data_IF_869569703679
#
_entry.id   IF_869569703679
#
_cell.length_a   1.000
_cell.length_b   1.000
_cell.length_c   1.000
_cell.angle_alpha   90.00
_cell.angle_beta   90.00
_cell.angle_gamma   90.00
#
_symmetry.space_group_name_H-M   'P 1'
#
loop_
_entity.id
_entity.type
_entity.pdbx_description
1 polymer ?
#
# COMPACT_ATOMS: atom_id res chain seq x y z
N UNK A 1 52.07 6.73 27.85
CA UNK A 1 50.88 6.49 27.68
C UNK A 1 50.35 7.33 28.58
N UNK A 2 50.41 7.41 30.12
CA UNK A 2 49.83 7.89 31.10
C UNK A 2 49.80 9.54 31.19
N UNK A 3 51.00 9.81 30.11
CA UNK A 3 50.98 11.48 30.16
C UNK A 3 49.59 11.81 29.16
N UNK A 4 49.88 11.36 27.80
CA UNK A 4 48.86 10.93 26.73
C UNK A 4 47.43 11.42 27.37
N UNK A 5 46.89 10.51 28.26
CA UNK A 5 45.51 10.08 29.13
C UNK A 5 45.34 11.22 29.68
N UNK A 6 46.71 11.99 30.57
CA UNK A 6 46.32 13.32 31.47
C UNK A 6 46.14 14.01 30.50
N UNK A 7 46.45 14.69 29.47
CA UNK A 7 46.61 15.69 28.34
C UNK A 7 45.10 15.75 27.63
N UNK A 8 44.20 14.62 27.22
CA UNK A 8 43.21 14.02 26.72
C UNK A 8 42.10 14.27 27.65
N UNK A 9 42.71 14.27 29.13
CA UNK A 9 41.44 14.28 30.23
C UNK A 9 41.07 15.68 30.44
N UNK A 10 42.41 16.44 30.61
CA UNK A 10 42.06 17.67 30.76
C UNK A 10 41.44 18.68 29.42
N UNK A 11 41.86 17.99 28.19
CA UNK A 11 40.87 18.95 27.11
C UNK A 11 39.78 18.44 27.06
N UNK A 12 39.36 17.27 27.13
CA UNK A 12 37.82 16.92 27.49
C UNK A 12 37.08 17.61 28.48
N UNK A 13 37.80 17.81 29.59
CA UNK A 13 37.30 18.98 30.92
C UNK A 13 36.99 20.49 30.90
N UNK A 14 38.02 20.51 29.19
CA UNK A 14 38.03 22.06 29.27
C UNK A 14 36.70 22.70 27.98
N UNK A 15 36.28 21.66 27.26
CA UNK A 15 35.37 21.97 26.18
C UNK A 15 34.13 22.60 27.09
N UNK A 16 33.75 23.80 26.36
CA UNK A 16 32.36 23.90 26.65
C UNK A 16 31.13 23.70 25.77
N UNK A 17 30.40 23.77 26.75
CA UNK A 17 28.74 23.03 25.95
C UNK A 17 28.35 23.54 24.84
N UNK A 18 28.65 24.48 23.93
CA UNK A 18 29.01 24.53 23.20
C UNK A 18 29.51 23.98 21.63
N UNK A 19 30.89 24.17 21.98
CA UNK A 19 31.90 22.88 21.39
C UNK A 19 31.15 21.15 21.63
N UNK A 20 30.59 21.13 22.44
CA UNK A 20 30.16 19.66 22.53
C UNK A 20 28.94 19.69 21.56
N UNK A 21 28.33 20.42 21.50
CA UNK A 21 26.57 20.32 21.01
C UNK A 21 26.97 20.58 19.35
N UNK A 22 28.18 20.76 19.16
CA UNK A 22 28.82 21.66 17.80
C UNK A 22 29.27 20.37 17.24
N UNK A 23 29.85 19.39 18.37
CA UNK A 23 30.84 17.70 18.23
C UNK A 23 29.57 16.90 17.73
N UNK A 24 28.60 16.86 18.66
CA UNK A 24 27.38 15.97 18.66
C UNK A 24 26.61 16.44 17.37
N UNK A 25 26.31 17.60 16.87
CA UNK A 25 25.35 17.95 15.94
C UNK A 25 26.24 17.23 14.45
N UNK A 26 27.65 17.63 14.48
CA UNK A 26 28.79 17.29 12.96
C UNK A 26 28.68 16.02 13.57
N UNK A 27 28.65 14.83 14.56
CA UNK A 27 28.79 13.67 14.15
C UNK A 27 27.18 13.03 13.77
N UNK A 28 26.22 13.57 14.08
CA UNK A 28 24.52 13.20 13.74
C UNK A 28 24.70 13.56 12.11
N UNK A 29 25.43 14.71 11.91
CA UNK A 29 25.86 14.69 10.34
C UNK A 29 26.16 13.60 9.50
N UNK A 30 27.91 13.47 10.05
CA UNK A 30 28.28 12.20 9.16
C UNK A 30 27.22 11.25 9.71
N UNK A 31 26.52 10.74 11.13
CA UNK A 31 25.42 9.68 10.69
C UNK A 31 24.89 9.32 10.10
N UNK A 32 24.06 10.44 9.76
CA UNK A 32 22.98 10.92 8.46
C UNK A 32 23.68 10.54 7.25
N UNK A 33 24.63 11.27 7.22
CA UNK A 33 25.52 10.94 5.69
C UNK A 33 26.03 9.40 5.30
N UNK A 34 26.31 9.15 6.72
CA UNK A 34 26.89 7.75 5.96
C UNK A 34 26.02 6.39 5.82
N UNK A 35 24.65 6.59 6.71
CA UNK A 35 23.42 6.34 6.67
C UNK A 35 22.68 6.72 5.27
N UNK A 36 22.67 7.40 4.74
CA UNK A 36 22.25 7.85 3.42
C UNK A 36 22.82 7.21 3.01
N UNK A 37 24.44 6.92 2.49
CA UNK A 37 25.10 6.47 1.64
C UNK A 37 24.89 4.63 1.25
N UNK A 38 24.84 3.93 2.75
CA UNK A 38 25.03 2.74 2.92
C UNK A 38 23.80 2.19 2.64
N UNK A 39 22.25 2.86 2.34
CA UNK A 39 20.83 2.61 2.25
C UNK A 39 20.73 3.09 0.86
N UNK A 40 21.14 2.32 -0.02
CA UNK A 40 20.77 2.57 -1.82
C UNK A 40 22.03 2.10 -2.54
N UNK A 41 21.41 0.60 -2.54
CA UNK A 41 22.19 -0.55 -3.80
C UNK A 41 20.75 -0.72 -4.08
N UNK A 42 19.62 -0.35 -4.53
CA UNK A 42 18.64 -1.12 -5.13
C UNK A 42 19.39 -1.90 -6.00
N UNK A 43 19.47 -2.81 -6.63
CA UNK A 43 19.46 -3.53 -7.53
C UNK A 43 18.40 -3.82 -8.11
N UNK A 44 18.63 -3.24 -9.01
CA UNK A 44 17.14 -3.36 -10.58
C UNK A 44 16.71 -3.30 -11.57
N UNK A 45 17.95 -2.40 -12.45
CA UNK A 45 17.82 -2.02 -13.75
C UNK A 45 18.72 -3.08 -14.32
N UNK A 46 18.87 -4.43 -13.60
CA UNK A 46 19.41 -5.55 -14.66
C UNK A 46 19.02 -6.21 -16.12
N UNK A 47 18.08 -5.57 -16.53
CA UNK A 47 17.49 -5.57 -17.31
C UNK A 47 18.66 -5.03 -18.87
N UNK A 48 18.51 -6.60 -19.47
CA UNK A 48 19.85 -6.46 -20.75
C UNK A 48 19.30 -5.23 -21.88
N UNK A 49 17.67 -4.71 -22.11
CA UNK A 49 17.27 -4.18 -22.74
C UNK A 49 17.22 -2.82 -22.20
N UNK A 50 17.25 -1.31 -23.27
CA UNK A 50 17.59 -0.29 -22.97
C UNK A 50 16.06 -0.04 -22.35
N UNK A 51 14.90 -0.44 -23.17
CA UNK A 51 13.74 -0.37 -22.48
C UNK A 51 13.04 -1.29 -22.67
N UNK A 52 11.87 -1.64 -21.71
CA UNK A 52 11.50 -2.54 -21.31
C UNK A 52 9.93 -2.56 -20.29
N UNK A 53 8.97 -3.44 -21.29
CA UNK A 53 7.68 -2.97 -20.56
C UNK A 53 7.20 -4.43 -19.85
N UNK A 54 6.41 -3.98 -18.68
CA UNK A 54 5.56 -5.05 -17.72
C UNK A 54 4.09 -4.63 -17.56
N UNK A 55 3.28 -5.40 -17.96
CA UNK A 55 2.06 -5.38 -17.53
C UNK A 55 0.87 -6.24 -16.72
N UNK A 56 0.25 -5.97 -15.90
CA UNK A 56 -0.07 -5.83 -14.69
C UNK A 56 0.36 -6.65 -13.15
N UNK A 57 0.21 -8.26 -13.78
CA UNK A 57 1.18 -9.09 -12.86
C UNK A 57 2.41 -9.01 -12.91
N UNK A 58 2.80 -9.41 -14.24
CA UNK A 58 3.94 -9.07 -14.02
C UNK A 58 4.98 -7.77 -13.81
N UNK A 59 4.38 -6.62 -13.83
CA UNK A 59 4.56 -5.53 -12.40
C UNK A 59 5.70 -5.81 -11.58
N UNK A 60 4.83 -6.40 -10.69
CA UNK A 60 5.06 -7.13 -8.87
C UNK A 60 6.22 -7.85 -9.14
N UNK A 61 7.62 -7.90 -9.55
CA UNK A 61 8.45 -7.99 -9.50
C UNK A 61 9.76 -8.08 -8.45
N UNK A 62 10.61 -8.54 -8.11
CA UNK A 62 11.38 -8.41 -7.26
C UNK A 62 11.93 -6.87 -6.89
N UNK A 63 12.25 -6.61 -8.23
CA UNK A 63 12.30 -4.81 -8.54
C UNK A 63 11.75 -4.12 -7.82
N UNK A 64 10.40 -4.39 -8.82
CA UNK A 64 9.23 -3.44 -8.23
C UNK A 64 8.74 -3.48 -6.46
N UNK A 65 9.16 -4.83 -6.02
CA UNK A 65 8.76 -5.31 -4.93
C UNK A 65 9.41 -4.30 -3.65
N UNK A 66 11.33 -3.98 -4.14
CA UNK A 66 11.76 -3.20 -3.74
C UNK A 66 11.42 -2.06 -3.39
N UNK A 67 11.16 -0.77 -4.75
CA UNK A 67 10.84 0.32 -4.73
C UNK A 67 9.29 0.51 -4.05
N UNK A 68 8.82 -0.75 -3.91
CA UNK A 68 7.03 -0.18 -3.92
C UNK A 68 6.73 0.41 -2.72
N UNK A 69 7.68 0.44 -1.72
CA UNK A 69 7.19 1.31 -0.38
C UNK A 69 7.14 2.90 -0.55
N UNK A 70 8.62 3.10 -1.22
CA UNK A 70 9.48 4.64 -1.67
C UNK A 70 8.28 5.18 -2.53
N UNK A 71 7.36 4.73 -3.18
CA UNK A 71 6.45 5.10 -4.17
C UNK A 71 5.03 5.25 -3.29
N UNK A 72 4.06 4.44 -2.80
CA UNK A 72 3.02 4.12 -2.59
C UNK A 72 3.02 4.00 -1.16
N UNK A 73 3.76 3.89 -0.28
CA UNK A 73 3.09 3.44 1.20
C UNK A 73 3.04 4.91 1.75
N UNK A 74 1.93 4.81 2.84
CA UNK A 74 1.71 6.42 3.95
C UNK A 74 1.19 5.26 5.48
N UNK A 75 2.67 5.38 5.94
CA UNK A 75 1.98 4.79 7.39
C UNK A 75 1.24 4.89 7.74
N UNK A 76 0.80 6.12 8.55
CA UNK A 76 -0.22 7.31 8.87
C UNK A 76 -1.76 6.56 7.91
N UNK A 77 -1.86 6.56 7.21
CA UNK A 77 -3.21 5.92 6.35
C UNK A 77 -2.93 4.36 6.63
N UNK A 78 -2.67 3.30 6.62
CA UNK A 78 -2.05 2.05 6.89
C UNK A 78 -2.95 2.10 8.41
N UNK A 79 -2.24 3.28 9.34
CA UNK A 79 -2.60 3.08 11.05
C UNK A 79 -3.88 3.50 10.98
N UNK A 80 -4.66 4.39 10.57
CA UNK A 80 -5.99 5.00 10.03
C UNK A 80 -7.39 3.80 9.79
N UNK A 81 -6.26 3.19 8.64
CA UNK A 81 -8.23 1.84 7.99
C UNK A 81 -7.42 0.60 9.41
N UNK A 82 -6.28 0.48 9.94
CA UNK A 82 -6.68 -0.83 10.86
C UNK A 82 -7.43 0.06 11.84
N UNK A 83 -6.88 0.95 12.22
CA UNK A 83 -8.03 1.45 13.53
C UNK A 83 -9.46 1.29 13.25
N UNK A 84 -9.86 2.17 12.05
CA UNK A 84 -11.35 1.99 11.59
C UNK A 84 -11.30 -0.08 11.52
N UNK A 85 -10.75 -0.74 11.42
CA UNK A 85 -11.25 -2.10 11.11
C UNK A 85 -11.53 -2.77 12.25
N UNK A 86 -10.78 -1.92 13.28
CA UNK A 86 -11.04 -2.58 14.89
C UNK A 86 -12.17 -1.80 14.97
N UNK A 87 -12.22 -0.81 14.69
CA UNK A 87 -13.60 0.05 15.54
C UNK A 87 -14.63 -0.87 15.12
N UNK A 88 -14.61 -0.87 13.64
CA UNK A 88 -15.96 -1.33 12.97
C UNK A 88 -16.26 -2.81 13.29
N UNK A 89 -15.18 -4.00 13.79
CA UNK A 89 -15.54 -4.76 13.55
C UNK A 89 -15.31 -5.45 15.18
N UNK A 90 -15.12 -4.47 15.96
CA UNK A 90 -14.96 -4.93 17.70
C UNK A 90 -13.82 -5.97 18.15
N UNK A 91 -12.52 -6.73 16.87
CA UNK A 91 -12.09 -7.74 17.16
C UNK A 91 -11.08 -7.46 18.40
N UNK A 92 -10.47 -6.21 18.85
CA UNK A 92 -10.06 -6.53 19.89
C UNK A 92 -10.99 -5.93 21.21
N UNK A 93 -12.19 -6.24 21.21
CA UNK A 93 -13.11 -5.16 22.32
C UNK A 93 -13.87 -6.35 23.03
N UNK A 94 -14.04 -7.47 22.29
CA UNK A 94 -14.58 -8.78 22.70
C UNK A 94 -12.92 -9.11 24.09
N UNK A 95 -13.31 -9.25 25.42
CA UNK A 95 -12.96 -9.38 26.32
C UNK A 95 -11.98 -11.15 26.44
N UNK A 96 -12.80 -12.04 25.40
CA UNK A 96 -12.36 -12.82 25.08
C UNK A 96 -11.19 -13.02 23.84
N UNK A 97 -10.02 -11.99 23.66
CA UNK A 97 -8.98 -12.11 23.09
C UNK A 97 -8.04 -13.36 23.21
N UNK A 98 -8.66 -14.62 23.58
CA UNK A 98 -8.48 -15.47 23.54
C UNK A 98 -9.00 -16.37 22.40
N UNK A 99 -9.71 -15.56 21.59
CA UNK A 99 -10.77 -15.96 20.08
C UNK A 99 -9.71 -16.49 19.42
N UNK A 100 -9.13 -17.63 19.11
CA UNK A 100 -8.27 -18.05 18.10
C UNK A 100 -9.09 -18.66 16.72
N UNK A 101 -10.54 -18.17 17.39
CA UNK A 101 -11.30 -18.45 16.16
C UNK A 101 -11.80 -17.08 15.09
N UNK A 102 -11.41 -16.23 15.60
CA UNK A 102 -11.66 -14.99 14.75
C UNK A 102 -10.52 -14.81 14.28
N UNK A 103 -10.72 -15.10 12.50
CA UNK A 103 -9.67 -14.88 11.57
C UNK A 103 -9.69 -13.71 10.67
N UNK A 104 -8.85 -12.90 10.44
CA UNK A 104 -8.79 -11.61 9.08
C UNK A 104 -7.92 -12.27 8.46
N UNK A 105 -8.15 -11.83 6.85
CA UNK A 105 -7.26 -12.09 5.75
C UNK A 105 -7.47 -10.64 4.56
N UNK A 106 -6.13 -10.60 4.98
CA UNK A 106 -6.14 -9.43 3.74
C UNK A 106 -5.66 -9.47 2.35
N UNK A 107 -6.88 -9.35 1.59
CA UNK A 107 -6.31 -10.19 -0.30
C UNK A 107 -5.62 -8.78 -1.27
N UNK A 108 -4.65 -9.24 -1.41
CA UNK A 108 -4.01 -8.67 -1.87
C UNK A 108 -2.70 -7.38 -1.23
N UNK A 109 -2.23 -8.31 -0.16
CA UNK A 109 -1.43 -7.99 0.53
C UNK A 109 0.01 -7.10 0.90
N UNK A 110 0.33 -7.66 -0.81
CA UNK A 110 1.51 -6.92 -0.94
C UNK A 110 2.96 -7.20 0.01
N UNK A 111 3.09 -6.27 0.43
CA UNK A 111 4.64 -6.19 1.37
C UNK A 111 4.08 -6.36 2.46
N UNK A 112 2.62 -6.76 2.78
CA UNK A 112 1.71 -7.32 4.52
C UNK A 112 1.77 -6.14 5.18
N UNK A 113 2.30 -4.73 4.92
CA UNK A 113 1.93 -3.47 6.23
C UNK A 113 0.53 -3.61 6.91
N UNK A 114 -0.49 -3.60 6.29
CA UNK A 114 -1.84 -4.15 6.71
C UNK A 114 -2.10 -5.36 8.18
N UNK A 115 -0.97 -6.16 7.11
CA UNK A 115 -0.85 -7.78 8.20
C UNK A 115 -0.38 -7.42 9.42
N UNK A 116 0.88 -6.92 9.13
CA UNK A 116 1.63 -6.32 10.57
C UNK A 116 0.72 -5.40 11.10
N UNK A 117 0.49 -4.62 10.85
CA UNK A 117 -0.21 -3.58 11.66
C UNK A 117 -1.49 -3.99 12.74
N UNK A 118 -2.27 -4.91 11.92
CA UNK A 118 -3.30 -5.45 12.77
C UNK A 118 -2.98 -6.27 13.97
N UNK A 119 -1.55 -7.38 13.14
CA UNK A 119 -0.75 -8.21 14.26
C UNK A 119 -0.32 -7.62 15.47
N UNK A 120 0.08 -6.68 15.38
CA UNK A 120 0.83 -5.10 16.32
C UNK A 120 -0.01 -4.74 16.98
N UNK A 121 -1.33 -4.33 16.68
CA UNK A 121 -2.14 -3.93 17.47
C UNK A 121 -3.14 -4.78 17.93
N UNK A 122 -2.60 -6.15 18.01
CA UNK A 122 -3.19 -7.31 18.89
C UNK A 122 -4.12 -8.44 18.28
N UNK A 123 -4.33 -8.19 16.96
CA UNK A 123 -5.13 -9.05 16.28
C UNK A 123 -4.67 -10.76 15.98
N UNK A 124 -4.99 -11.98 16.29
CA UNK A 124 -4.06 -13.10 17.18
C UNK A 124 -4.08 -13.76 15.36
N UNK A 125 -5.12 -14.05 14.54
CA UNK A 125 -5.13 -14.66 13.60
C UNK A 125 -5.45 -13.99 11.75
N UNK A 126 -4.23 -13.14 11.79
CA UNK A 126 -3.89 -12.56 10.64
C UNK A 126 -3.30 -13.54 9.70
N UNK A 127 -3.90 -13.00 8.38
CA UNK A 127 -3.40 -13.72 6.92
C UNK A 127 -3.22 -12.60 5.97
N UNK A 128 -2.52 -13.04 5.00
CA UNK A 128 -1.88 -12.00 4.21
C UNK A 128 -1.92 -12.84 2.63
N UNK A 129 -2.55 -12.88 1.93
CA UNK A 129 -2.52 -13.33 0.74
C UNK A 129 -2.10 -12.38 -0.50
N UNK A 130 -1.45 -12.81 -1.59
CA UNK A 130 -0.94 -12.47 -2.74
C UNK A 130 -0.45 -13.05 -3.64
N UNK A 131 -0.54 -12.69 -4.66
CA UNK A 131 -0.33 -13.45 -6.13
C UNK A 131 0.99 -13.64 -6.23
N UNK A 132 1.86 -12.27 -6.02
CA UNK A 132 3.08 -11.67 -6.44
C UNK A 132 3.82 -12.42 -5.13
N UNK A 133 4.69 -13.48 -5.42
CA UNK A 133 5.72 -14.39 -4.71
C UNK A 133 7.05 -13.05 -4.15
N UNK A 134 7.15 -12.42 -4.91
CA UNK A 134 8.34 -11.37 -4.48
C UNK A 134 7.87 -10.52 -3.70
N UNK A 135 6.14 -10.30 -3.72
CA UNK A 135 5.89 -9.22 -3.15
C UNK A 135 6.07 -10.14 -1.84
N UNK A 136 5.69 -11.26 -1.12
CA UNK A 136 5.53 -11.75 0.26
C UNK A 136 6.53 -12.41 0.30
N UNK A 137 7.87 -12.44 -0.22
CA UNK A 137 9.53 -12.65 0.02
C UNK A 137 9.93 -11.12 1.41
N UNK A 138 9.27 -9.99 0.31
CA UNK A 138 9.67 -9.03 1.25
C UNK A 138 8.94 -8.92 2.34
N UNK A 139 7.59 -9.23 2.10
CA UNK A 139 6.60 -9.28 3.17
C UNK A 139 6.94 -10.04 4.40
N UNK A 140 7.65 -11.63 4.44
CA UNK A 140 8.30 -12.68 5.23
C UNK A 140 9.43 -11.62 5.88
N UNK A 141 10.50 -11.29 4.28
CA UNK A 141 11.37 -10.63 5.62
C UNK A 141 11.37 -9.87 6.17
N UNK A 142 10.23 -8.62 6.25
CA UNK A 142 10.18 -7.62 7.37
C UNK A 142 9.35 -7.72 7.99
N UNK A 143 8.15 -8.75 8.17
CA UNK A 143 7.43 -9.31 9.01
C UNK A 143 7.44 -10.89 9.45
N UNK A 144 8.50 -11.46 10.04
CA UNK A 144 8.98 -12.71 10.02
C UNK A 144 7.86 -13.27 10.89
N UNK A 145 7.04 -13.09 11.87
CA UNK A 145 6.27 -12.95 12.57
C UNK A 145 4.57 -13.50 11.86
N UNK A 146 3.88 -12.28 10.76
CA UNK A 146 3.21 -12.37 10.12
C UNK A 146 2.58 -13.69 9.21
N UNK A 147 1.71 -13.96 9.03
CA UNK A 147 1.09 -15.45 7.80
C UNK A 147 0.94 -14.55 6.75
N UNK A 148 1.85 -15.32 5.60
CA UNK A 148 1.73 -14.86 4.26
C UNK A 148 1.43 -16.25 3.32
N UNK A 149 0.18 -15.70 2.85
CA UNK A 149 0.11 -17.27 1.69
C UNK A 149 0.33 -17.05 0.48
N UNK A 150 1.15 -17.54 -0.63
CA UNK A 150 0.71 -17.20 -1.91
C UNK A 150 -0.39 -17.81 -2.75
N UNK A 151 -1.34 -17.13 -3.43
CA UNK A 151 -2.38 -17.43 -3.99
C UNK A 151 -3.38 -16.32 -4.91
N UNK A 152 -4.05 -17.19 -5.59
CA UNK A 152 -4.49 -16.22 -6.51
C UNK A 152 -5.92 -15.78 -5.52
N UNK A 153 -6.61 -14.96 -5.74
CA UNK A 153 -7.90 -15.53 -4.95
C UNK A 153 -9.07 -15.10 -6.09
N UNK A 154 -9.03 -14.69 -7.00
CA UNK A 154 -9.83 -14.99 -8.35
C UNK A 154 -10.28 -16.87 -8.22
N UNK A 155 -9.45 -17.76 -7.64
CA UNK A 155 -9.65 -18.98 -7.17
C UNK A 155 -10.56 -19.19 -6.67
N UNK A 156 -11.89 -19.74 -6.53
CA UNK A 156 -12.57 -20.15 -5.19
C UNK A 156 -11.95 -21.05 -3.88
N UNK A 157 -11.69 -22.52 -4.73
CA UNK A 157 -10.84 -23.06 -3.60
C UNK A 157 -9.27 -22.60 -3.36
N UNK A 158 -9.34 -21.38 -2.90
CA UNK A 158 -7.79 -20.79 -2.46
C UNK A 158 -8.35 -20.64 -1.11
N UNK A 159 -9.01 -20.80 -0.12
CA UNK A 159 -9.72 -20.71 1.16
C UNK A 159 -10.99 -21.75 1.70
N UNK A 160 -11.30 -22.16 2.30
CA UNK A 160 -12.44 -22.63 2.97
C UNK A 160 -13.64 -22.15 3.48
N UNK A 161 -14.90 -22.49 3.00
CA UNK A 161 -15.86 -21.59 3.47
C UNK A 161 -16.17 -21.42 4.46
N UNK A 162 -16.38 -20.08 5.09
CA UNK A 162 -17.04 -19.87 6.16
C UNK A 162 -15.49 -19.83 6.83
N UNK A 163 -14.00 -19.34 6.35
CA UNK A 163 -12.84 -19.33 6.86
C UNK A 163 -12.91 -17.93 7.90
N UNK A 164 -13.04 -17.04 7.23
CA UNK A 164 -13.09 -15.58 7.92
C UNK A 164 -13.99 -14.89 8.75
N UNK A 165 -14.10 -13.98 9.68
CA UNK A 165 -14.62 -12.98 10.16
C UNK A 165 -14.52 -11.57 9.51
N UNK A 166 -13.34 -11.28 9.44
CA UNK A 166 -13.05 -10.43 8.00
C UNK A 166 -12.28 -10.19 7.38
N UNK A 167 -12.61 -9.56 5.97
CA UNK A 167 -12.14 -9.99 5.00
C UNK A 167 -11.46 -8.39 4.33
N UNK A 168 -10.61 -8.33 3.91
CA UNK A 168 -9.96 -6.85 3.61
C UNK A 168 -9.20 -6.91 2.09
N UNK A 169 -9.63 -5.61 1.71
CA UNK A 169 -8.85 -5.27 0.38
C UNK A 169 -8.53 -4.29 -0.14
N UNK A 170 -7.25 -3.90 0.15
CA UNK A 170 -6.88 -2.27 0.19
C UNK A 170 -5.98 -1.94 -0.93
N UNK A 171 -6.03 -0.65 -1.57
CA UNK A 171 -5.37 0.16 -2.60
C UNK A 171 -6.38 -0.09 -3.88
N UNK A 172 -5.78 -0.60 -4.43
CA UNK A 172 -6.30 -0.64 -6.09
C UNK A 172 -6.12 -1.97 -6.29
N UNK A 173 -5.87 -2.93 -5.18
CA UNK A 173 -5.89 -4.35 -5.65
C UNK A 173 -7.55 -4.60 -6.48
N UNK A 174 -8.15 -4.33 -5.41
CA UNK A 174 -10.01 -4.56 -6.43
C UNK A 174 -9.57 -3.97 -8.09
N UNK A 175 -8.89 -3.28 -7.92
CA UNK A 175 -9.51 -3.00 -9.57
C UNK A 175 -8.43 -3.26 -10.66
N UNK A 176 -7.40 -4.95 -10.45
CA UNK A 176 -7.11 -5.18 -11.22
C UNK A 176 -7.71 -6.67 -11.34
N UNK A 177 -8.89 -6.21 -10.78
CA UNK A 177 -9.93 -7.74 -10.97
C UNK A 177 -11.01 -7.26 -11.74
N UNK A 178 -11.08 -8.20 -13.20
CA UNK A 178 -12.33 -7.53 -14.56
C UNK A 178 -13.56 -8.25 -14.14
N UNK A 179 -13.66 -9.42 -13.68
CA UNK A 179 -15.41 -9.80 -12.75
C UNK A 179 -14.94 -9.80 -11.60
N UNK A 180 -15.64 -8.39 -10.92
CA UNK A 180 -16.61 -8.38 -9.42
C UNK A 180 -17.45 -9.10 -9.10
N UNK A 181 -18.34 -9.47 -9.86
CA UNK A 181 -18.97 -10.47 -9.40
C UNK A 181 -18.46 -11.75 -8.72
N UNK A 182 -17.38 -12.37 -9.77
CA UNK A 182 -16.44 -13.85 -9.11
C UNK A 182 -15.69 -13.35 -7.86
N UNK A 183 -15.73 -12.09 -7.85
CA UNK A 183 -14.31 -11.98 -6.92
C UNK A 183 -15.96 -11.56 -5.63
N UNK A 184 -16.36 -11.06 -5.71
CA UNK A 184 -17.46 -10.58 -4.39
C UNK A 184 -17.90 -12.10 -4.14
N UNK A 185 -18.53 -13.06 -5.02
CA UNK A 185 -19.05 -14.12 -4.72
C UNK A 185 -17.68 -14.80 -3.89
N UNK A 186 -16.40 -15.33 -4.25
CA UNK A 186 -15.44 -15.62 -3.10
C UNK A 186 -15.44 -15.49 -1.96
N UNK A 187 -15.63 -13.85 -1.62
CA UNK A 187 -15.33 -13.01 -0.72
C UNK A 187 -16.31 -13.94 0.35
N UNK A 188 -17.99 -13.61 -0.16
CA UNK A 188 -18.97 -14.14 0.35
C UNK A 188 -18.84 -15.33 1.06
N UNK A 189 -18.74 -16.19 -0.39
CA UNK A 189 -18.45 -17.94 0.28
C UNK A 189 -17.26 -17.79 1.51
N UNK A 190 -16.05 -17.09 1.58
CA UNK A 190 -15.33 -17.33 2.20
C UNK A 190 -15.23 -16.93 4.19
N UNK A 191 -16.57 -15.77 3.71
CA UNK A 191 -16.73 -15.18 5.22
C UNK A 191 -17.42 -16.09 5.97
N UNK A 192 -17.70 -15.92 7.24
CA UNK A 192 -18.61 -16.46 8.25
C UNK A 192 -19.78 -15.09 8.29
N UNK A 193 -20.86 -16.18 8.34
CA UNK A 193 -22.01 -15.56 8.58
C UNK A 193 -22.13 -14.47 9.38
N UNK A 194 -22.62 -13.11 9.38
CA UNK A 194 -22.31 -11.49 10.21
C UNK A 194 -20.88 -11.59 9.73
N UNK A 195 -19.96 -11.81 8.94
CA UNK A 195 -18.49 -11.25 8.69
C UNK A 195 -18.21 -10.31 7.72
N UNK A 196 -17.59 -9.61 7.59
CA UNK A 196 -16.93 -8.29 7.06
C UNK A 196 -16.43 -8.09 5.93
N UNK A 197 -16.80 -7.85 4.46
CA UNK A 197 -15.62 -7.92 3.84
C UNK A 197 -15.61 -5.95 4.09
N UNK A 198 -14.29 -5.66 3.93
CA UNK A 198 -13.58 -4.23 4.15
C UNK A 198 -13.02 -3.93 2.59
N UNK A 199 -13.64 -2.75 1.92
CA UNK A 199 -13.37 -2.75 0.33
C UNK A 199 -12.65 -0.82 -0.14
N UNK A 200 -11.66 -1.49 -0.08
CA UNK A 200 -11.34 0.19 -0.58
C UNK A 200 -11.57 0.46 -1.70
N UNK A 201 -12.66 1.95 -2.03
CA UNK A 201 -13.04 2.68 -3.14
C UNK A 201 -12.49 3.69 -3.63
N UNK A 202 -11.93 4.26 -4.72
CA UNK A 202 -12.07 5.15 -5.21
C UNK A 202 -13.01 5.98 -6.13
N UNK A 203 -12.91 7.29 -5.41
CA UNK A 203 -13.74 8.01 -6.58
C UNK A 203 -13.20 8.60 -7.78
N UNK A 204 -13.24 7.51 -8.65
CA UNK A 204 -12.62 7.20 -9.82
C UNK A 204 -12.13 8.37 -10.70
N UNK A 205 -13.29 9.75 -10.75
CA UNK A 205 -12.98 10.93 -11.30
C UNK A 205 -12.57 11.75 -11.10
N UNK A 206 -12.58 11.84 -9.38
CA UNK A 206 -12.18 12.85 -8.61
C UNK A 206 -10.75 12.50 -7.51
N UNK A 207 -10.59 11.17 -7.35
CA UNK A 207 -9.32 10.83 -6.48
C UNK A 207 -7.71 11.07 -7.04
N UNK A 208 -7.09 11.72 -5.94
CA UNK A 208 -5.81 11.88 -6.41
C UNK A 208 -4.93 10.94 -7.22
N UNK A 209 -4.17 11.15 -7.94
CA UNK A 209 -3.22 9.90 -8.41
C UNK A 209 -2.01 9.69 -8.36
N UNK A 210 -1.75 11.28 -8.24
CA UNK A 210 -0.42 11.58 -7.59
C UNK A 210 0.09 10.32 -6.78
N UNK A 211 1.59 10.29 -7.53
CA UNK A 211 1.74 9.04 -6.09
C UNK A 211 2.57 9.71 -4.75
N UNK A 212 2.48 9.09 -3.75
CA UNK A 212 3.14 9.79 -2.18
C UNK A 212 3.92 10.30 -2.16
N UNK A 213 4.59 9.24 -2.96
CA UNK A 213 6.52 10.14 -2.82
C UNK A 213 6.92 11.19 -4.14
N UNK A 214 5.88 11.59 -4.83
CA UNK A 214 5.42 13.15 -5.68
C UNK A 214 5.07 14.18 -4.98
N UNK A 215 4.11 13.89 -3.26
CA UNK A 215 3.67 14.69 -2.76
C UNK A 215 4.68 16.02 -1.70
N UNK A 216 5.31 17.14 -2.20
CA UNK A 216 6.83 17.56 -1.30
C UNK A 216 6.34 17.65 0.20
N UNK A 217 5.03 17.85 0.62
CA UNK A 217 4.06 18.14 1.58
C UNK A 217 2.95 17.61 2.11
N UNK A 218 3.03 16.56 2.89
CA UNK A 218 2.35 15.67 3.43
C UNK A 218 0.94 16.51 3.90
N UNK A 219 0.74 17.73 4.03
CA UNK A 219 -0.08 18.48 4.54
C UNK A 219 -0.91 19.06 3.44
N UNK A 220 -1.06 19.08 2.05
CA UNK A 220 -1.75 19.56 1.14
C UNK A 220 -1.67 18.79 0.16
N UNK A 221 -2.77 18.19 -0.18
CA UNK A 221 -2.91 17.96 -2.15
C UNK A 221 -2.61 19.10 -2.68
N UNK A 222 -1.64 18.84 -4.26
CA UNK A 222 -2.11 19.70 -5.29
C UNK A 222 -3.09 19.89 -6.19
N UNK A 223 -4.09 19.03 -5.93
CA UNK A 223 -5.15 19.01 -6.65
C UNK A 223 -6.11 19.93 -6.35
N UNK A 224 -6.18 20.43 -4.54
CA UNK A 224 -7.05 21.73 -4.18
C UNK A 224 -6.98 23.27 -5.06
N UNK A 225 -5.26 23.31 -5.46
CA UNK A 225 -5.28 24.37 -6.35
C UNK A 225 -4.89 24.27 -7.38
N UNK A 226 -5.22 23.24 -7.97
CA UNK A 226 -5.23 23.19 -9.73
C UNK A 226 -6.02 23.10 -9.63
N UNK A 227 -6.53 24.28 -11.47
CA UNK A 227 -7.49 24.29 -12.41
C UNK A 227 -8.32 23.13 -12.91
N UNK A 228 -7.28 21.94 -13.15
CA UNK A 228 -7.80 21.04 -13.68
C UNK A 228 -6.79 19.99 -13.04
N UNK A 229 -7.22 18.64 -13.20
CA UNK A 229 -6.82 17.10 -12.33
C UNK A 229 -5.47 16.70 -12.71
N UNK A 230 -4.87 16.82 -11.89
CA UNK A 230 -3.02 16.35 -12.15
C UNK A 230 -3.09 14.92 -12.11
N UNK A 231 -3.01 14.50 -13.56
CA UNK A 231 -3.04 12.95 -13.44
C UNK A 231 -1.72 12.37 -13.16
N UNK A 232 -0.80 13.38 -13.92
CA UNK A 232 0.69 12.49 -13.75
C UNK A 232 1.20 13.10 -12.57
N UNK A 233 2.18 12.23 -12.40
CA UNK A 233 3.35 12.94 -11.58
C UNK A 233 5.05 12.92 -12.63
N UNK A 234 6.07 13.42 -11.75
CA UNK A 234 7.25 13.66 -11.88
C UNK A 234 8.46 13.57 -10.52
N UNK A 235 8.62 12.30 -10.16
CA UNK A 235 9.62 12.37 -9.00
C UNK A 235 11.15 12.02 -9.06
N UNK A 236 11.94 12.83 -8.70
CA UNK A 236 13.46 12.40 -8.64
C UNK A 236 13.90 11.87 -7.66
N UNK A 237 13.47 10.37 -7.88
CA UNK A 237 14.80 9.16 -6.69
C UNK A 237 16.19 9.51 -6.59
N UNK A 238 16.83 8.44 -6.06
CA UNK A 238 18.60 8.68 -5.65
C UNK A 238 18.89 8.47 -6.45
N UNK A 239 18.40 7.27 -7.12
CA UNK A 239 19.00 6.11 -8.35
C UNK A 239 18.34 6.51 -9.38
N UNK A 240 16.95 6.94 -9.57
CA UNK A 240 16.21 7.10 -11.25
C UNK A 240 15.04 8.02 -10.87
N UNK A 241 14.80 8.57 -11.69
CA UNK A 241 13.38 9.11 -11.97
C UNK A 241 12.48 8.26 -12.13
N UNK A 242 11.30 8.86 -11.54
CA UNK A 242 9.72 8.44 -11.61
C UNK A 242 9.16 9.37 -12.43
N UNK A 243 8.20 8.57 -13.78
CA UNK A 243 7.18 9.25 -13.77
C UNK A 243 5.62 8.43 -14.51
N UNK A 244 4.79 9.20 -13.95
CA UNK A 244 3.27 8.39 -13.75
C UNK A 244 2.31 9.28 -14.41
N UNK A 245 1.40 8.59 -15.29
CA UNK A 245 0.55 9.11 -15.77
C UNK A 245 -1.31 8.31 -15.67
N UNK A 246 -2.08 8.62 -14.87
CA UNK A 246 -3.53 8.29 -14.97
C UNK A 246 -4.28 9.00 -16.21
N UNK A 247 -4.85 7.57 -16.72
CA UNK A 247 -6.29 7.69 -18.13
C UNK A 247 -7.15 7.39 -16.70
N UNK A 248 -8.15 7.93 -16.72
CA UNK A 248 -9.27 7.69 -16.43
C UNK A 248 -10.66 6.86 -17.09
N UNK A 249 -11.30 5.84 -16.79
CA UNK A 249 -11.90 5.39 -17.70
C UNK A 249 -13.43 6.57 -18.28
N UNK A 250 -13.41 6.11 -19.33
CA UNK A 250 -14.32 7.40 -19.92
C UNK A 250 -15.66 7.16 -19.13
N UNK A 251 -16.25 8.42 -19.90
CA UNK A 251 -17.70 8.73 -19.03
C UNK A 251 -18.44 7.63 -19.40
N UNK A 252 -19.51 7.23 -18.67
CA UNK A 252 -20.53 6.60 -19.01
C UNK A 252 -21.62 6.95 -20.24
N UNK A 253 -21.50 7.50 -20.71
CA UNK A 253 -21.76 8.28 -22.06
C UNK A 253 -21.31 7.56 -23.45
N UNK A 254 -19.93 7.48 -23.48
CA UNK A 254 -18.90 7.33 -24.31
C UNK A 254 -19.51 5.68 -24.93
N UNK A 255 -19.76 6.05 -26.37
CA UNK A 255 -19.87 5.29 -26.94
C UNK A 255 -19.03 4.15 -27.78
N UNK A 256 -17.87 4.09 -27.11
CA UNK A 256 -16.99 3.67 -27.68
C UNK A 256 -16.10 3.07 -26.70
N UNK A 257 -15.02 2.50 -26.84
CA UNK A 257 -13.89 1.47 -25.61
C UNK A 257 -14.75 1.13 -24.60
N UNK A 258 -13.41 -0.01 -24.02
CA UNK A 258 -14.11 -0.55 -22.75
C UNK A 258 -14.40 0.19 -21.71
N UNK A 259 -15.90 0.09 -21.46
CA UNK A 259 -16.38 0.70 -20.34
C UNK A 259 -15.30 0.51 -19.05
N UNK A 260 -15.68 1.64 -18.25
CA UNK A 260 -14.78 1.19 -16.66
C UNK A 260 -13.34 0.65 -17.08
N UNK A 261 -12.69 0.96 -17.96
CA UNK A 261 -10.94 0.44 -18.08
C UNK A 261 -10.20 2.08 -17.95
N UNK A 262 -9.47 2.24 -16.67
CA UNK A 262 -8.69 2.83 -16.68
C UNK A 262 -7.09 2.84 -17.02
N UNK A 263 -6.36 3.62 -17.12
CA UNK A 263 -4.95 3.19 -17.53
C UNK A 263 -4.00 3.42 -16.69
N UNK A 264 -2.93 3.18 -15.61
CA UNK A 264 -1.69 3.63 -15.20
C UNK A 264 -0.41 3.56 -15.70
N UNK A 265 0.38 4.41 -16.28
CA UNK A 265 1.57 4.22 -16.97
C UNK A 265 2.14 4.83 -15.82
N UNK A 266 3.74 3.83 -15.36
CA UNK A 266 4.86 4.14 -14.45
C UNK A 266 5.84 4.14 -16.11
N UNK A 267 7.08 5.26 -15.14
CA UNK A 267 8.36 4.87 -16.26
C UNK A 267 9.36 5.64 -15.08
N UNK A 268 10.16 4.26 -15.06
CA UNK A 268 11.40 4.20 -14.38
C UNK A 268 12.91 4.33 -15.29
N UNK A 269 13.33 5.54 -14.88
CA UNK A 269 14.62 5.89 -15.74
C UNK A 269 15.64 6.14 -14.63
N UNK A 270 16.41 5.12 -14.81
CA UNK A 270 18.12 4.65 -14.10
C UNK A 270 18.80 6.05 -14.50
N UNK A 271 19.18 6.75 -13.76
CA UNK A 271 20.03 7.78 -13.88
C UNK A 271 21.67 7.72 -14.40
N UNK A 272 21.94 6.76 -13.97
CA UNK A 272 23.29 5.61 -14.41
C UNK A 272 23.30 5.27 -15.84
N UNK A 273 22.36 4.59 -16.48
CA UNK A 273 22.49 3.59 -17.64
C UNK A 273 21.42 4.29 -18.68
N UNK A 274 20.45 5.13 -18.32
CA UNK A 274 19.64 5.50 -19.42
C UNK A 274 18.61 4.75 -19.41
N UNK A 275 18.67 3.40 -18.72
CA UNK A 275 17.76 2.50 -18.85
C UNK A 275 16.06 2.59 -18.46
N UNK A 276 14.56 2.22 -19.02
CA UNK A 276 13.99 2.63 -18.93
C UNK A 276 12.96 1.69 -18.91
N UNK A 277 12.02 1.11 -17.34
CA UNK A 277 11.53 0.42 -17.48
C UNK A 277 9.66 0.75 -17.27
N UNK A 278 9.27 0.20 -18.43
CA UNK A 278 7.72 0.75 -18.17
C UNK A 278 6.56 -0.08 -17.72
N UNK A 279 5.23 0.21 -16.98
CA UNK A 279 4.93 -0.58 -16.19
C UNK A 279 3.43 -0.02 -16.80
N UNK A 280 2.65 -0.58 -17.15
CA UNK A 280 1.48 -0.72 -17.65
C UNK A 280 0.16 -0.98 -16.67
N UNK A 281 -0.50 -0.59 -15.92
CA UNK A 281 -1.46 -1.11 -15.69
C UNK A 281 -2.69 -0.84 -15.80
N UNK A 282 -3.48 -1.91 -15.94
CA UNK A 282 -5.09 -1.82 -16.56
C UNK A 282 -5.71 -2.02 -15.08
N UNK A 283 -6.35 -1.32 -15.18
CA UNK A 283 -7.55 -0.94 -14.26
C UNK A 283 -8.95 -1.35 -14.49
N UNK A 284 -9.57 -2.10 -14.16
CA UNK A 284 -11.12 -2.15 -14.30
C UNK A 284 -11.96 -0.95 -12.77
N UNK A 285 -12.58 -0.15 -13.55
CA UNK A 285 -12.62 1.11 -12.30
C UNK A 285 -14.41 1.19 -12.67
N UNK A 286 -15.37 0.29 -12.35
CA UNK A 286 -16.84 0.30 -12.20
C UNK A 286 -16.75 1.42 -11.23
N UNK A 287 -18.02 2.76 -11.51
CA UNK A 287 -18.36 3.47 -10.08
C UNK A 287 -18.61 2.86 -9.03
N UNK A 288 -18.37 3.72 -7.84
CA UNK A 288 -18.42 2.95 -6.43
C UNK A 288 -20.18 2.37 -5.97
N UNK A 289 -20.94 3.44 -6.84
CA UNK A 289 -22.31 3.04 -7.07
C UNK A 289 -22.84 1.06 -7.74
N UNK A 290 -22.04 1.60 -9.06
CA UNK A 290 -21.67 -0.26 -9.47
C UNK A 290 -21.23 -1.03 -9.17
N UNK A 291 -20.44 -0.77 -8.35
CA UNK A 291 -19.67 -2.09 -7.53
C UNK A 291 -20.38 -2.20 -6.32
N UNK A 292 -20.98 -1.21 -5.52
CA UNK A 292 -21.91 -1.59 -4.15
C UNK A 292 -23.07 -2.28 -4.86
N UNK A 293 -23.58 -1.66 -6.26
CA UNK A 293 -25.10 -2.82 -6.67
C UNK A 293 -24.72 -4.39 -6.99
N UNK A 294 -22.74 -4.82 -7.60
CA UNK A 294 -22.64 -5.95 -7.85
C UNK A 294 -23.17 -6.82 -6.55
N UNK A 295 -22.09 -5.80 -5.33
CA UNK A 295 -22.07 -6.22 -3.74
C UNK A 295 -23.50 -6.83 -3.28
N UNK A 296 -24.58 -6.05 -3.52
CA UNK A 296 -25.83 -5.94 -3.06
C UNK A 296 -26.40 -7.60 -3.45
N UNK A 297 -26.28 -7.21 -4.88
CA UNK A 297 -26.31 -8.93 -6.07
C UNK A 297 -25.99 -9.93 -5.11
N UNK A 298 -24.69 -10.03 -4.94
CA UNK A 298 -23.98 -11.38 -4.50
C UNK A 298 -25.10 -11.55 -3.10
N UNK A 299 -25.20 -10.88 -2.24
CA UNK A 299 -25.95 -10.84 -1.04
C UNK A 299 -25.07 -9.88 0.09
N UNK A 300 -24.46 -9.14 -0.18
CA UNK A 300 -23.76 -8.69 0.85
C UNK A 300 -24.86 -6.99 1.04
N UNK A 301 -24.91 -6.31 3.00
CA UNK A 301 -25.34 -5.67 2.89
C UNK A 301 -24.43 -4.38 3.18
N UNK A 302 -24.71 -3.44 2.73
CA UNK A 302 -23.75 -2.19 3.25
C UNK A 302 -24.24 -1.57 4.26
N UNK A 303 -22.93 -1.72 5.51
CA UNK A 303 -23.25 -1.44 6.98
C UNK A 303 -22.83 0.13 7.24
N UNK A 304 -21.74 0.65 5.81
CA UNK A 304 -21.02 1.85 6.25
C UNK A 304 -19.86 2.21 4.95
N UNK A 305 -19.55 3.52 5.38
CA UNK A 305 -18.22 3.99 4.66
C UNK A 305 -17.44 5.13 5.35
N UNK A 306 -16.18 4.74 5.33
CA UNK A 306 -15.14 5.82 5.52
C UNK A 306 -14.45 6.54 5.18
N UNK A 307 -14.42 7.86 5.36
CA UNK A 307 -14.15 8.88 4.09
C UNK A 307 -12.39 9.03 4.47
N UNK A 308 -11.57 8.34 4.09
CA UNK A 308 -10.20 8.79 4.19
C UNK A 308 -9.48 10.34 4.18
N UNK A 309 -10.31 11.54 4.18
CA UNK A 309 -10.07 12.50 4.01
C UNK A 309 -8.93 13.36 4.82
N UNK A 310 -9.30 12.40 6.33
CA UNK A 310 -8.71 12.99 7.67
C UNK A 310 -7.03 12.12 7.93
N UNK A 311 -6.91 11.58 6.61
CA UNK A 311 -5.35 10.78 6.25
C UNK A 311 -4.99 11.65 4.71
N UNK A 312 -5.53 12.48 4.21
CA UNK A 312 -5.33 13.22 3.06
C UNK A 312 -5.38 12.44 1.95
N UNK A 313 -6.02 11.33 1.92
CA UNK A 313 -6.79 10.82 0.77
C UNK A 313 -8.27 11.01 0.61
N UNK A 314 -8.27 11.78 -0.02
CA UNK A 314 -9.75 12.71 -0.86
C UNK A 314 -9.80 11.77 -2.03
N UNK A 315 -11.68 11.44 -1.79
CA UNK A 315 -12.55 10.68 -2.67
C UNK A 315 -11.71 9.19 -2.74
N UNK A 316 -11.56 8.88 -1.67
CA UNK A 316 -11.08 7.38 -1.33
C UNK A 316 -12.03 7.11 0.12
N UNK A 317 -12.71 5.84 -0.14
CA UNK A 317 -13.28 5.09 1.53
C UNK A 317 -13.43 3.99 1.25
N UNK A 318 -13.58 3.65 2.56
CA UNK A 318 -13.89 2.45 3.01
C UNK A 318 -14.98 1.95 3.40
N UNK A 319 -15.42 0.97 2.11
CA UNK A 319 -17.14 0.26 2.19
C UNK A 319 -16.68 -0.94 2.76
N UNK A 320 -17.65 -0.80 3.92
CA UNK A 320 -18.31 -2.41 5.15
C UNK A 320 -19.08 -3.31 4.28
N UNK A 321 -18.98 -3.93 3.54
CA UNK A 321 -20.06 -5.13 3.18
C UNK A 321 -20.14 -6.43 4.28
N UNK A 322 -21.33 -6.48 4.71
CA UNK A 322 -21.64 -7.55 5.94
C UNK A 322 -22.57 -9.20 5.16
N UNK A 323 -21.95 -9.94 5.30
CA UNK A 323 -22.47 -10.85 4.85
C UNK A 323 -23.65 -11.22 5.80
N UNK A 324 -25.39 -11.36 5.51
CA UNK A 324 -26.08 -11.43 6.59
C UNK A 324 -26.23 -12.77 6.72
N UNK A 325 -27.23 -13.51 7.58
CA UNK A 325 -27.36 -15.03 7.98
C UNK A 325 -27.95 -15.92 7.15
#
# INVERSE_FOLDING_TARGET
>A
MVAFYKSFSAYIQSITRWELLTFLFILLMIFCFIKRDLSSHIEGFEQSDKYKVYENDSIYDSFYADIYDELFIQPNKIEAEVDEIINITGVLNNSDNKNKNFKIGDLGCGRGHHVHELTKKGALNVVGCDKSNAMLQNARDLYPKCKFIQGDFMKPMLFSEEEFNVLTCFYFTVYYVKDKRAFLRNCYQWLKPEGYLILHLVDRNHFDPVVPGGKPLFIVTPQKFAKERITNSLVKFRSFQYKSDFTAPPPSSAKTGEKNVGKFVEKLIDDKTGKVRENIHTYYMPTNREMLDIAKEVGFTITGQVDLVHVLNEYQYLFILKKVA
#
